data_IF_374310182429
#
_entry.id   IF_374310182429
#
_cell.length_a   1.000
_cell.length_b   1.000
_cell.length_c   1.000
_cell.angle_alpha   90.00
_cell.angle_beta   90.00
_cell.angle_gamma   90.00
#
_symmetry.space_group_name_H-M   'P 1'
#
loop_
_entity.id
_entity.type
_entity.pdbx_description
1 polymer ?
#
# COMPACT_ATOMS: atom_id res chain seq x y z
N UNK A 1 9.74 8.24 -4.50
CA UNK A 1 11.36 8.37 -4.65
C UNK A 1 11.22 9.56 -3.64
N UNK A 2 10.68 10.22 -3.12
CA UNK A 2 10.81 11.63 -2.29
C UNK A 2 10.78 10.41 -1.16
N UNK A 3 9.73 9.96 -0.67
CA UNK A 3 10.06 9.11 0.84
C UNK A 3 10.87 8.30 0.91
N UNK A 4 11.40 7.77 0.17
CA UNK A 4 12.18 6.69 -0.25
C UNK A 4 13.62 7.68 0.78
N UNK A 5 14.19 8.75 0.00
CA UNK A 5 15.06 9.93 0.34
C UNK A 5 15.14 10.39 2.00
N UNK A 6 13.43 10.70 2.15
CA UNK A 6 13.13 11.17 3.50
C UNK A 6 13.39 9.87 4.28
N UNK A 7 12.98 8.50 4.40
CA UNK A 7 13.00 7.65 5.29
C UNK A 7 14.46 7.06 5.57
N UNK A 8 15.60 7.68 4.45
CA UNK A 8 16.94 7.75 4.63
C UNK A 8 17.67 8.20 5.82
N UNK A 9 16.89 9.77 5.60
CA UNK A 9 17.56 10.63 5.83
C UNK A 9 17.37 11.13 7.49
N UNK A 10 16.24 10.62 7.92
CA UNK A 10 15.65 11.10 9.18
C UNK A 10 15.10 9.82 9.91
N UNK A 11 14.42 9.56 11.08
CA UNK A 11 13.64 8.29 11.83
C UNK A 11 12.07 8.59 11.81
N UNK A 12 11.53 9.99 11.48
CA UNK A 12 10.36 9.90 11.00
C UNK A 12 10.05 10.53 10.30
N UNK A 13 8.47 10.53 9.47
CA UNK A 13 7.99 10.83 8.29
C UNK A 13 6.70 11.32 8.90
N UNK A 14 5.90 12.45 8.21
CA UNK A 14 4.99 12.87 7.90
C UNK A 14 4.44 12.84 7.17
N UNK A 15 3.09 11.84 6.70
CA UNK A 15 2.29 11.84 5.32
C UNK A 15 1.03 12.48 6.01
N UNK A 16 0.93 13.67 5.31
CA UNK A 16 -0.57 14.28 5.25
C UNK A 16 -1.33 14.24 4.16
N UNK A 17 -2.21 14.36 4.03
CA UNK A 17 -2.91 14.31 3.11
C UNK A 17 -4.67 13.62 3.14
N UNK A 18 -5.58 14.46 2.29
CA UNK A 18 -7.08 13.95 2.64
C UNK A 18 -7.20 11.90 2.49
N UNK A 19 -8.44 11.65 3.31
CA UNK A 19 -8.71 10.12 2.44
C UNK A 19 -8.85 10.17 1.27
N UNK A 20 -8.07 8.69 0.83
CA UNK A 20 -8.19 8.41 -0.58
C UNK A 20 -7.30 8.99 -1.17
N UNK A 21 -6.14 10.06 -0.83
CA UNK A 21 -5.44 10.51 -1.38
C UNK A 21 -3.74 9.06 -1.55
N UNK A 22 -3.81 8.02 -1.22
CA UNK A 22 -2.88 6.92 -1.58
C UNK A 22 -1.71 6.49 -0.57
N UNK A 23 -1.70 7.34 0.88
CA UNK A 23 -0.91 7.44 1.35
C UNK A 23 -0.44 5.75 1.80
N UNK A 24 -1.23 5.11 2.22
CA UNK A 24 -1.20 4.01 3.10
C UNK A 24 -0.73 3.12 1.48
N UNK A 25 -1.01 3.18 0.43
CA UNK A 25 -0.35 2.92 -0.96
C UNK A 25 1.02 3.07 -1.61
N UNK A 26 1.12 3.79 -0.80
CA UNK A 26 2.86 5.16 -1.22
C UNK A 26 3.13 3.94 -0.81
N UNK A 27 2.92 3.65 1.23
CA UNK A 27 4.18 3.06 2.13
C UNK A 27 4.32 1.58 1.26
N UNK A 28 2.91 1.17 0.84
CA UNK A 28 2.78 -0.32 0.78
C UNK A 28 3.73 -0.54 -0.57
N UNK A 29 3.57 0.41 -1.18
CA UNK A 29 4.19 -0.05 -3.20
C UNK A 29 5.63 0.40 -2.54
N UNK A 30 6.22 1.42 -1.66
CA UNK A 30 7.12 1.53 -1.45
C UNK A 30 8.22 0.16 -0.26
N UNK A 31 7.88 -0.16 0.08
CA UNK A 31 8.05 -1.36 0.82
C UNK A 31 8.14 -2.96 0.42
N UNK A 32 7.25 -2.89 -0.87
CA UNK A 32 7.39 -3.83 -2.29
C UNK A 32 8.38 -3.91 -3.05
N UNK A 33 8.58 -2.22 -3.37
CA UNK A 33 9.91 -2.40 -4.18
C UNK A 33 11.09 -2.58 -3.39
N UNK A 34 11.24 -1.70 -2.19
CA UNK A 34 12.56 -2.07 -1.93
C UNK A 34 12.70 -3.34 -1.45
N UNK A 35 11.65 -4.59 -1.12
CA UNK A 35 11.72 -5.83 -1.26
C UNK A 35 11.97 -6.79 -2.49
N UNK A 36 11.44 -6.12 -3.50
CA UNK A 36 11.72 -6.87 -4.61
C UNK A 36 13.12 -5.99 -5.38
N UNK A 37 13.65 -4.97 -5.33
CA UNK A 37 15.25 -4.65 -5.25
C UNK A 37 16.15 -5.63 -4.72
N UNK A 38 16.05 -5.97 -3.27
CA UNK A 38 16.55 -7.25 -2.63
C UNK A 38 17.03 -8.55 -3.02
N UNK A 39 15.40 -9.28 -3.45
CA UNK A 39 15.50 -9.88 -4.00
C UNK A 39 16.54 -10.25 -5.65
N UNK A 40 16.34 -8.94 -6.33
CA UNK A 40 17.10 -8.39 -8.25
C UNK A 40 18.69 -8.63 -7.28
N UNK A 41 19.17 -8.13 -6.44
CA UNK A 41 20.56 -8.22 -5.80
C UNK A 41 20.99 -9.70 -5.71
N UNK A 42 20.29 -10.10 -5.23
CA UNK A 42 20.75 -11.83 -4.42
C UNK A 42 20.10 -12.69 -6.35
N UNK A 43 19.55 -12.41 -6.77
CA UNK A 43 19.57 -13.37 -7.65
C UNK A 43 20.75 -13.16 -8.98
N UNK A 44 20.80 -11.80 -9.40
CA UNK A 44 21.71 -11.81 -10.37
C UNK A 44 23.03 -12.21 -10.01
N UNK A 45 23.34 -12.68 -8.98
CA UNK A 45 24.39 -12.70 -8.06
C UNK A 45 24.59 -14.44 -8.41
N UNK A 46 23.20 -15.27 -7.88
CA UNK A 46 23.48 -16.41 -7.98
C UNK A 46 23.40 -16.73 -9.33
N UNK A 47 22.84 -16.29 -10.34
CA UNK A 47 23.26 -16.37 -12.20
C UNK A 47 24.67 -15.74 -12.65
N UNK A 48 25.10 -14.94 -12.24
CA UNK A 48 26.87 -15.24 -12.02
C UNK A 48 27.86 -15.75 -11.54
N UNK A 49 27.15 -16.40 -10.20
CA UNK A 49 27.77 -17.73 -10.16
C UNK A 49 27.83 -19.22 -10.95
N UNK A 50 26.78 -19.41 -11.27
CA UNK A 50 26.42 -20.62 -12.05
C UNK A 50 27.29 -19.75 -13.68
N UNK A 51 27.28 -18.88 -14.20
CA UNK A 51 28.17 -18.52 -14.85
C UNK A 51 29.88 -18.38 -14.71
N UNK A 52 30.23 -18.15 -13.72
CA UNK A 52 31.18 -18.62 -13.26
C UNK A 52 31.88 -20.15 -13.12
N UNK A 53 30.84 -21.29 -13.06
CA UNK A 53 31.23 -22.33 -13.04
C UNK A 53 30.37 -23.45 -14.42
N UNK A 54 30.35 -22.49 -15.11
CA UNK A 54 30.07 -22.67 -16.49
C UNK A 54 31.15 -21.38 -17.28
N UNK A 55 32.24 -21.40 -17.00
CA UNK A 55 33.29 -21.18 -18.16
C UNK A 55 34.01 -22.21 -19.12
N UNK A 56 32.83 -23.36 -19.48
CA UNK A 56 33.31 -23.90 -20.65
C UNK A 56 31.87 -24.18 -21.49
N UNK A 57 31.53 -24.28 -23.16
CA UNK A 57 30.62 -24.08 -24.17
C UNK A 57 29.72 -23.28 -24.33
N UNK A 58 29.47 -23.04 -25.62
CA UNK A 58 29.51 -21.66 -25.78
C UNK A 58 28.20 -20.65 -26.50
N UNK A 59 28.55 -19.76 -26.61
CA UNK A 59 26.83 -18.66 -27.53
C UNK A 59 25.96 -19.48 -28.31
N UNK A 60 24.68 -18.51 -27.31
CA UNK A 60 23.96 -17.93 -28.71
C UNK A 60 22.60 -17.20 -28.04
N UNK A 61 22.64 -15.96 -28.76
CA UNK A 61 21.51 -15.05 -29.07
C UNK A 61 20.98 -14.37 -27.71
N UNK A 62 20.98 -12.94 -27.56
CA UNK A 62 20.82 -12.21 -27.08
C UNK A 62 19.08 -11.66 -28.14
N UNK A 63 17.51 -11.61 -27.40
CA UNK A 63 16.95 -10.39 -27.55
C UNK A 63 15.74 -11.28 -26.85
N UNK A 64 14.88 -10.45 -25.85
CA UNK A 64 14.15 -9.85 -25.53
C UNK A 64 13.62 -8.97 -24.38
N UNK A 65 13.27 -7.49 -23.97
CA UNK A 65 13.22 -7.20 -23.17
C UNK A 65 11.29 -7.15 -24.14
N UNK A 66 10.82 -7.66 -22.84
CA UNK A 66 9.21 -7.10 -22.45
C UNK A 66 8.40 -8.18 -21.50
N UNK A 67 8.36 -7.05 -20.71
CA UNK A 67 6.89 -6.93 -19.52
C UNK A 67 6.24 -8.37 -19.59
N UNK A 68 6.62 -9.22 -18.66
CA UNK A 68 5.41 -9.78 -18.19
C UNK A 68 5.61 -10.39 -16.83
N UNK A 69 4.97 -9.37 -15.50
CA UNK A 69 4.35 -10.16 -14.54
C UNK A 69 3.96 -11.70 -14.41
N UNK A 70 4.58 -12.22 -13.69
CA UNK A 70 4.50 -13.88 -13.54
C UNK A 70 5.44 -14.76 -14.47
N UNK A 71 6.49 -14.74 -13.26
CA UNK A 71 7.52 -16.29 -13.62
C UNK A 71 6.97 -17.61 -13.62
N UNK A 72 7.01 -18.24 -14.75
CA UNK A 72 6.55 -19.67 -14.60
C UNK A 72 7.11 -20.95 -13.74
N UNK A 73 7.96 -20.41 -13.15
CA UNK A 73 8.66 -21.92 -12.23
C UNK A 73 8.47 -22.28 -10.70
N UNK A 74 6.70 -21.69 -10.10
CA UNK A 74 6.60 -21.86 -9.02
C UNK A 74 7.28 -21.92 -7.89
N UNK A 75 8.42 -21.34 -7.89
CA UNK A 75 9.45 -21.19 -7.01
C UNK A 75 9.19 -20.39 -5.59
N UNK A 76 8.26 -20.91 -4.70
CA UNK A 76 7.54 -20.02 -3.43
C UNK A 76 8.23 -18.96 -3.39
N UNK A 77 7.74 -17.25 -3.30
CA UNK A 77 8.16 -15.90 -3.21
C UNK A 77 8.32 -15.92 -1.31
N UNK A 78 8.80 -16.90 -0.63
CA UNK A 78 8.71 -17.05 0.72
C UNK A 78 10.01 -17.32 1.68
N UNK A 79 10.81 -17.01 0.45
CA UNK A 79 12.13 -17.22 1.03
C UNK A 79 13.24 -15.88 1.49
N UNK A 80 12.33 -14.69 1.53
CA UNK A 80 13.01 -13.28 1.76
C UNK A 80 12.24 -12.63 2.42
N UNK A 81 12.23 -12.18 3.99
CA UNK A 81 11.43 -11.45 4.58
C UNK A 81 10.95 -10.21 4.26
N UNK A 82 9.99 -9.59 4.40
CA UNK A 82 9.49 -8.47 3.75
C UNK A 82 9.69 -7.61 4.94
N UNK A 83 9.75 -5.99 4.46
CA UNK A 83 9.76 -5.04 5.17
C UNK A 83 8.63 -4.48 6.32
N UNK A 84 8.87 -5.26 7.64
CA UNK A 84 7.85 -5.32 8.92
C UNK A 84 7.29 -4.01 9.20
N UNK A 85 5.75 -4.24 8.55
CA UNK A 85 5.30 -3.03 8.74
C UNK A 85 3.82 -2.44 9.91
N UNK A 86 3.99 -2.53 11.07
CA UNK A 86 3.21 -2.57 12.04
C UNK A 86 2.04 -1.34 12.48
N UNK A 87 1.06 -1.45 12.26
CA UNK A 87 0.14 -0.02 12.07
C UNK A 87 -0.40 0.25 13.87
N UNK A 88 -0.78 1.37 14.45
CA UNK A 88 -1.07 1.37 15.08
C UNK A 88 -2.14 2.83 14.91
N UNK A 89 -3.11 2.88 15.58
CA UNK A 89 -4.66 3.56 15.02
C UNK A 89 -4.61 4.25 16.79
N UNK A 90 -4.06 5.36 17.40
CA UNK A 90 -4.30 6.18 18.38
C UNK A 90 -5.42 6.30 18.72
N UNK A 91 -6.38 7.04 17.77
CA UNK A 91 -7.95 7.20 18.25
C UNK A 91 -8.57 6.22 18.61
N UNK A 92 -8.06 4.81 18.22
CA UNK A 92 -8.86 3.64 19.12
C UNK A 92 -8.39 3.27 20.53
N UNK A 93 -7.72 4.33 21.09
CA UNK A 93 -7.05 3.07 22.56
C UNK A 93 -6.88 4.89 23.13
N UNK A 94 -6.84 4.72 24.45
CA UNK A 94 -6.35 6.14 25.29
C UNK A 94 -5.02 6.38 25.24
N UNK A 95 -4.42 7.63 25.73
CA UNK A 95 -3.11 7.96 25.71
C UNK A 95 -2.03 6.92 26.54
N UNK A 96 -2.89 6.39 27.66
CA UNK A 96 -2.61 5.42 28.83
C UNK A 96 -2.69 4.25 28.35
N UNK A 97 -3.46 3.80 27.77
CA UNK A 97 -3.27 2.23 26.76
C UNK A 97 -2.25 2.39 25.67
N UNK A 98 -1.94 3.31 24.90
CA UNK A 98 -0.47 3.41 24.28
C UNK A 98 0.70 3.87 24.59
N UNK A 99 1.24 4.85 25.40
CA UNK A 99 2.32 4.96 26.43
C UNK A 99 2.61 4.29 27.49
N UNK A 100 1.08 3.76 28.54
CA UNK A 100 1.29 3.28 29.72
C UNK A 100 1.20 4.11 30.34
N UNK A 101 0.23 3.50 31.59
CA UNK A 101 -0.09 4.04 32.83
C UNK A 101 0.47 3.19 33.94
N UNK A 102 0.56 3.78 35.40
CA UNK A 102 0.78 3.56 36.78
C UNK A 102 -0.50 3.15 37.31
N UNK A 103 -1.25 1.81 37.62
CA UNK A 103 -2.19 1.36 37.74
C UNK A 103 -2.17 0.22 39.13
N UNK A 104 -2.67 0.65 40.35
CA UNK A 104 -2.33 0.03 41.20
C UNK A 104 -1.21 -0.79 41.99
N UNK A 105 -0.14 0.58 41.92
CA UNK A 105 0.91 0.28 42.37
C UNK A 105 2.27 -0.10 41.26
N UNK A 106 1.65 -0.71 40.52
CA UNK A 106 1.98 -1.41 38.97
C UNK A 106 2.58 -0.72 37.72
N UNK A 107 3.36 -0.43 36.66
CA UNK A 107 3.75 -0.18 35.70
C UNK A 107 2.61 -0.88 35.10
N UNK A 108 2.03 -0.49 34.27
CA UNK A 108 1.41 -1.24 32.88
C UNK A 108 2.04 -0.66 31.70
N UNK A 109 2.50 -1.75 31.17
CA UNK A 109 3.54 -1.15 29.72
C UNK A 109 2.16 -0.90 28.75
N UNK A 110 2.61 0.20 27.95
CA UNK A 110 1.74 0.89 27.01
C UNK A 110 2.05 -0.10 25.63
N UNK A 111 1.05 0.29 24.53
CA UNK A 111 1.72 -0.90 23.38
C UNK A 111 3.02 -0.32 22.39
N UNK A 112 3.09 0.98 22.48
CA UNK A 112 4.01 1.56 22.04
C UNK A 112 5.46 1.12 22.08
N UNK A 113 5.23 1.46 23.84
CA UNK A 113 6.76 0.61 24.48
C UNK A 113 6.65 -0.69 24.01
N UNK A 114 6.03 -1.83 24.21
CA UNK A 114 5.97 -3.01 23.81
C UNK A 114 6.40 -3.20 22.21
N UNK A 115 5.68 -2.47 21.04
CA UNK A 115 5.96 -2.75 19.89
C UNK A 115 7.86 -1.83 19.93
N UNK A 116 8.12 -0.79 20.66
CA UNK A 116 9.59 -0.65 20.32
C UNK A 116 10.57 -1.90 20.90
N UNK A 117 10.35 -2.53 22.43
CA UNK A 117 11.08 -3.28 22.71
C UNK A 117 11.43 -4.59 21.51
N UNK A 118 9.53 -5.21 21.05
CA UNK A 118 10.04 -6.29 20.21
C UNK A 118 11.13 -5.46 18.90
N UNK A 119 11.09 -4.46 18.77
CA UNK A 119 11.91 -3.93 17.31
C UNK A 119 13.10 -3.98 17.65
N UNK A 120 13.20 -3.56 18.80
CA UNK A 120 14.63 -3.82 19.46
C UNK A 120 15.18 -5.26 19.47
N UNK A 121 14.20 -6.23 19.59
CA UNK A 121 14.51 -7.37 20.04
C UNK A 121 15.22 -7.97 18.43
N UNK A 122 14.56 -7.75 17.76
CA UNK A 122 14.47 -8.35 16.26
C UNK A 122 15.42 -7.82 15.48
N UNK A 123 16.07 -6.14 15.64
CA UNK A 123 16.97 -5.44 15.80
C UNK A 123 18.69 -6.46 16.45
N UNK A 124 18.37 -6.86 17.98
CA UNK A 124 19.20 -7.53 18.09
C UNK A 124 20.05 -8.72 17.18
N UNK A 125 18.73 -9.72 17.29
CA UNK A 125 18.91 -11.13 16.65
C UNK A 125 19.09 -10.92 14.90
N UNK A 126 18.78 -9.92 14.66
CA UNK A 126 19.40 -9.80 12.97
C UNK A 126 20.72 -9.37 13.05
N UNK A 127 21.19 -8.25 13.89
CA UNK A 127 22.58 -7.65 14.30
C UNK A 127 23.64 -9.04 14.05
N UNK A 128 22.83 -10.35 15.15
CA UNK A 128 23.70 -11.75 15.13
C UNK A 128 23.76 -11.81 14.18
N UNK A 129 22.64 -11.74 13.15
CA UNK A 129 22.55 -12.83 12.01
C UNK A 129 23.99 -12.14 10.98
N UNK A 130 23.69 -10.91 10.86
CA UNK A 130 24.77 -10.18 10.13
C UNK A 130 25.69 -10.01 10.04
N UNK A 131 26.73 -9.86 11.75
CA UNK A 131 27.62 -10.30 12.17
C UNK A 131 28.38 -11.35 11.61
N UNK A 132 27.77 -12.81 12.09
CA UNK A 132 27.96 -14.04 11.52
C UNK A 132 28.07 -14.41 10.52
N UNK A 133 27.21 -13.62 8.91
CA UNK A 133 27.40 -13.76 7.94
C UNK A 133 28.98 -13.01 7.08
N UNK A 134 28.97 -11.83 7.84
CA UNK A 134 30.28 -11.14 7.49
C UNK A 134 31.63 -11.57 7.95
N UNK A 135 31.45 -12.48 8.60
CA UNK A 135 32.60 -13.52 9.53
C UNK A 135 33.00 -14.63 8.52
N UNK A 136 32.27 -14.87 7.85
CA UNK A 136 31.89 -16.26 6.84
C UNK A 136 32.45 -16.00 5.48
N UNK A 137 32.05 -14.64 4.98
CA UNK A 137 32.60 -14.37 3.75
C UNK A 137 33.03 -12.80 3.79
N UNK A 138 34.14 -12.62 3.93
CA UNK A 138 34.67 -11.24 3.46
C UNK A 138 34.32 -10.51 2.29
N UNK A 139 34.36 -11.08 1.21
CA UNK A 139 33.83 -10.80 -0.21
C UNK A 139 32.48 -10.08 0.00
N UNK A 140 31.34 -10.63 0.70
CA UNK A 140 30.32 -10.23 0.47
C UNK A 140 30.13 -8.92 1.64
N UNK A 141 30.84 -8.88 2.69
CA UNK A 141 31.18 -7.55 3.52
C UNK A 141 30.50 -6.41 3.00
N UNK A 142 31.51 -6.22 1.34
CA UNK A 142 31.35 -5.36 0.52
C UNK A 142 29.58 -5.25 0.05
N UNK A 143 29.12 -6.06 0.21
CA UNK A 143 27.17 -6.14 -0.18
C UNK A 143 26.33 -5.81 0.72
N UNK A 144 27.27 -5.65 2.16
CA UNK A 144 26.23 -5.07 2.89
C UNK A 144 26.26 -3.90 3.10
N UNK A 145 26.75 -3.07 1.93
CA UNK A 145 25.86 -1.57 2.33
C UNK A 145 24.79 -1.08 2.13
N UNK A 146 24.56 -1.97 1.41
CA UNK A 146 22.40 -1.70 1.44
C UNK A 146 21.68 -2.38 2.11
N UNK A 147 21.81 -2.14 3.48
CA UNK A 147 21.26 -2.98 4.84
C UNK A 147 19.80 -4.03 4.54
N UNK A 148 19.68 -5.07 4.26
CA UNK A 148 18.79 -5.61 3.85
C UNK A 148 17.63 -5.83 4.05
N UNK A 149 16.03 -5.86 3.49
CA UNK A 149 14.83 -5.44 3.83
C UNK A 149 14.57 -5.82 5.07
N UNK A 150 14.42 -6.92 5.21
CA UNK A 150 15.06 -7.96 6.88
C UNK A 150 15.30 -6.99 7.80
N UNK A 151 15.99 -6.04 7.92
CA UNK A 151 16.49 -4.97 8.86
C UNK A 151 15.18 -3.99 9.31
N UNK A 152 14.61 -3.61 7.80
CA UNK A 152 13.46 -2.62 8.24
C UNK A 152 12.20 -2.57 8.56
N UNK A 153 12.11 -2.23 9.88
CA UNK A 153 10.94 -1.86 10.30
C UNK A 153 10.38 -0.52 10.28
N UNK A 154 9.05 -0.52 10.04
CA UNK A 154 7.98 1.00 9.55
C UNK A 154 7.38 0.78 10.82
N UNK A 155 6.63 1.56 11.72
CA UNK A 155 5.53 1.86 12.55
C UNK A 155 5.05 3.11 11.70
N UNK A 156 3.72 2.28 11.26
CA UNK A 156 2.85 3.38 11.01
C UNK A 156 1.75 3.56 11.83
N UNK A 157 1.71 5.24 12.21
CA UNK A 157 0.59 5.65 13.14
C UNK A 157 -0.47 6.45 12.29
N UNK A 158 -1.39 6.07 12.24
CA UNK A 158 -2.27 6.00 11.40
C UNK A 158 -3.30 6.73 12.30
N UNK A 159 -3.90 7.97 12.11
CA UNK A 159 -4.59 9.25 12.73
C UNK A 159 -4.05 10.68 13.01
N UNK A 160 -4.94 11.62 14.03
CA UNK A 160 -5.21 12.90 13.97
C UNK A 160 -3.73 13.10 14.94
N UNK A 161 -2.47 14.00 14.76
CA UNK A 161 -1.61 14.29 15.46
C UNK A 161 -2.03 14.78 16.50
N UNK A 162 -2.47 14.57 17.99
CA UNK A 162 -2.81 14.99 18.69
C UNK A 162 -2.40 15.35 19.77
N UNK A 163 -1.98 16.62 20.53
CA UNK A 163 -0.78 16.70 21.89
C UNK A 163 -1.14 15.93 23.20
N UNK A 164 -2.43 15.43 23.43
CA UNK A 164 -2.54 14.88 24.48
C UNK A 164 -1.69 13.46 24.22
N UNK A 165 -1.10 12.74 23.16
CA UNK A 165 -0.33 11.40 23.12
C UNK A 165 0.98 12.28 22.47
N UNK A 166 0.96 12.94 21.64
CA UNK A 166 2.41 13.42 20.57
C UNK A 166 3.54 14.06 21.54
N UNK A 167 2.72 14.75 22.75
CA UNK A 167 3.90 15.32 23.60
C UNK A 167 4.75 13.86 24.49
N UNK A 168 4.06 13.07 24.89
CA UNK A 168 4.55 11.74 25.52
C UNK A 168 6.11 10.74 24.50
N UNK A 169 5.79 11.37 22.98
CA UNK A 169 6.38 10.50 22.17
C UNK A 169 7.21 11.34 21.53
N UNK A 170 7.42 12.79 22.28
CA UNK A 170 8.71 13.88 21.61
C UNK A 170 9.96 13.83 21.83
N UNK A 171 10.39 12.85 22.53
CA UNK A 171 11.87 12.54 22.81
C UNK A 171 12.05 11.59 21.35
N UNK A 172 11.12 10.74 21.33
CA UNK A 172 11.14 9.46 20.36
C UNK A 172 11.11 9.93 18.90
N UNK A 173 10.60 11.42 18.77
CA UNK A 173 10.81 11.79 16.87
C UNK A 173 12.32 12.91 17.32
N UNK A 174 12.57 13.55 18.23
CA UNK A 174 14.12 14.40 18.56
C UNK A 174 15.30 13.74 18.13
N UNK A 175 16.24 14.51 18.02
CA UNK A 175 17.46 13.66 17.80
C UNK A 175 17.87 12.74 18.80
N UNK A 176 17.57 12.59 20.11
CA UNK A 176 17.42 11.63 21.19
C UNK A 176 17.21 9.96 21.15
N UNK A 177 15.78 10.00 19.83
CA UNK A 177 15.37 8.50 19.16
C UNK A 177 14.91 7.75 20.99
N UNK A 178 15.03 8.69 21.46
CA UNK A 178 14.11 7.40 22.64
C UNK A 178 12.49 7.54 23.57
N UNK A 179 11.81 6.81 23.56
CA UNK A 179 10.48 6.76 24.19
C UNK A 179 11.83 6.64 26.46
N UNK A 180 10.76 7.81 26.97
CA UNK A 180 10.96 8.11 28.38
C UNK A 180 9.63 7.74 28.88
N UNK A 181 9.34 6.56 29.47
CA UNK A 181 8.49 6.32 29.85
C UNK A 181 8.47 6.52 31.71
N UNK A 182 6.94 7.19 32.02
CA UNK A 182 6.57 7.56 33.32
C UNK A 182 7.14 6.17 34.23
N UNK A 183 7.58 5.54 33.90
CA UNK A 183 8.24 4.11 34.88
C UNK A 183 9.50 4.65 35.29
N UNK A 184 10.49 4.87 34.71
CA UNK A 184 11.83 5.94 34.22
C UNK A 184 12.36 4.98 33.13
N UNK A 185 11.47 4.17 32.59
CA UNK A 185 12.17 3.17 31.79
C UNK A 185 12.76 4.36 30.81
N UNK A 186 14.07 3.99 29.85
CA UNK A 186 14.31 4.13 28.94
C UNK A 186 14.32 3.32 27.51
N UNK A 187 13.14 3.67 26.19
CA UNK A 187 13.47 2.64 25.04
C UNK A 187 13.90 3.10 24.24
N UNK A 188 14.60 2.56 23.44
CA UNK A 188 15.81 3.60 22.46
C UNK A 188 15.29 3.12 21.16
N UNK A 189 14.95 3.95 20.18
CA UNK A 189 14.41 3.21 18.85
C UNK A 189 15.96 3.63 18.09
N UNK A 190 16.29 2.16 17.41
CA UNK A 190 17.32 1.75 16.77
C UNK A 190 16.93 2.24 15.15
N UNK A 191 18.16 2.55 14.37
CA UNK A 191 18.55 3.31 13.37
C UNK A 191 17.26 2.45 12.30
N UNK A 192 16.93 1.58 12.04
CA UNK A 192 16.74 0.80 11.38
C UNK A 192 14.92 0.65 11.53
N UNK A 193 14.74 0.98 12.43
CA UNK A 193 13.03 1.15 12.81
C UNK A 193 12.72 2.62 12.65
N UNK A 194 12.03 2.64 11.85
CA UNK A 194 11.34 4.31 11.18
C UNK A 194 10.02 4.57 11.46
N UNK A 195 9.28 5.44 11.90
CA UNK A 195 8.53 5.93 12.14
C UNK A 195 7.68 7.10 10.78
N UNK A 196 6.30 6.20 10.73
CA UNK A 196 5.94 6.92 9.55
C UNK A 196 4.28 7.36 10.57
N UNK A 197 4.15 8.57 10.43
CA UNK A 197 2.94 9.25 10.85
C UNK A 197 1.50 9.49 9.62
N UNK A 198 0.71 8.46 9.07
CA UNK A 198 -0.47 8.85 8.20
C UNK A 198 -1.54 9.84 8.67
N UNK A 199 -1.67 11.19 8.61
CA UNK A 199 -2.37 12.20 9.13
C UNK A 199 -3.14 12.78 8.13
N UNK A 200 -4.34 13.42 8.09
CA UNK A 200 -5.37 14.50 7.26
C UNK A 200 -4.78 15.60 7.14
N UNK A 201 -4.90 16.01 8.42
CA UNK A 201 -4.21 17.42 8.47
C UNK A 201 -3.61 17.73 9.82
N UNK A 202 -2.92 19.07 9.61
CA UNK A 202 -1.86 19.57 10.98
C UNK A 202 -2.57 20.15 11.76
N UNK A 203 -3.54 20.25 11.58
CA UNK A 203 -4.50 21.79 12.49
C UNK A 203 -4.27 21.55 14.06
N UNK A 204 -4.10 20.41 14.46
CA UNK A 204 -4.20 19.70 16.29
C UNK A 204 -2.69 19.60 16.84
N UNK A 205 -1.99 19.55 15.32
CA UNK A 205 -0.55 19.13 15.57
C UNK A 205 0.26 19.84 16.43
N UNK A 206 0.88 19.79 17.70
CA UNK A 206 1.92 20.79 17.81
C UNK A 206 2.92 20.97 17.15
N UNK A 207 3.88 22.17 17.10
CA UNK A 207 4.49 22.68 16.19
C UNK A 207 5.73 21.92 16.54
N UNK A 208 6.74 21.95 17.76
CA UNK A 208 7.39 20.71 18.16
C UNK A 208 7.36 19.31 17.87
N UNK A 209 6.29 18.76 17.50
CA UNK A 209 5.80 17.43 16.58
C UNK A 209 6.48 17.60 15.81
N UNK A 210 6.15 18.60 14.87
CA UNK A 210 6.23 18.48 13.17
C UNK A 210 7.60 18.79 13.24
N UNK A 211 8.27 19.90 13.81
CA UNK A 211 9.74 20.46 13.73
C UNK A 211 11.17 19.14 13.84
N UNK A 212 10.74 18.06 14.34
CA UNK A 212 11.22 16.97 13.99
C UNK A 212 11.31 15.86 13.13
N UNK A 213 10.04 16.06 12.22
CA UNK A 213 9.59 14.50 11.24
C UNK A 213 9.67 15.54 9.98
N UNK A 214 10.26 14.84 8.58
CA UNK A 214 10.04 15.18 7.22
C UNK A 214 8.66 15.04 6.87
N UNK A 215 7.92 16.39 6.58
CA UNK A 215 6.41 16.49 6.13
C UNK A 215 6.28 15.88 4.47
N UNK A 216 5.41 15.07 3.81
CA UNK A 216 5.23 14.64 2.74
C UNK A 216 3.70 15.48 2.42
N UNK A 217 3.28 16.22 1.67
CA UNK A 217 2.04 16.98 1.55
C UNK A 217 1.45 16.11 0.14
N UNK A 218 0.51 14.84 0.44
CA UNK A 218 -0.07 14.36 -0.77
C UNK A 218 -1.53 15.28 -0.86
N UNK A 219 -1.11 16.52 -2.04
CA UNK A 219 -2.44 17.28 -3.02
C UNK A 219 -3.18 16.31 -2.80
N UNK A 220 -4.60 17.21 -2.96
CA UNK A 220 -5.55 16.84 -3.84
C UNK A 220 -4.85 16.81 -5.73
N UNK A 221 -5.44 15.31 -5.90
CA UNK A 221 -5.09 15.00 -7.69
C UNK A 221 -3.80 14.20 -7.64
N UNK A 222 -3.26 14.33 -6.50
CA UNK A 222 -2.21 13.08 -6.38
C UNK A 222 -2.56 11.68 -6.66
N UNK A 223 -3.29 11.38 -6.40
CA UNK A 223 -4.20 10.22 -6.82
C UNK A 223 -5.64 10.17 -7.51
N UNK A 224 -5.89 10.14 -8.68
CA UNK A 224 -6.90 10.05 -9.54
C UNK A 224 -7.74 8.84 -9.47
N UNK A 225 -9.23 9.02 -9.83
CA UNK A 225 -10.19 8.31 -10.06
C UNK A 225 -9.45 7.24 -11.82
N UNK A 226 -8.82 7.63 -12.56
CA UNK A 226 -8.34 7.34 -13.62
C UNK A 226 -7.33 6.32 -13.80
N UNK A 227 -6.66 6.53 -12.58
CA UNK A 227 -5.54 5.57 -12.11
C UNK A 227 -6.20 4.64 -11.40
N UNK A 228 -7.17 4.96 -11.02
CA UNK A 228 -7.90 3.34 -10.29
C UNK A 228 -8.55 2.28 -11.01
N UNK A 229 -9.34 3.37 -12.37
CA UNK A 229 -9.91 2.27 -13.31
C UNK A 229 -8.76 1.69 -14.44
N UNK A 230 -7.91 2.19 -14.29
CA UNK A 230 -6.75 1.73 -14.77
C UNK A 230 -6.10 0.20 -14.02
N UNK A 231 -5.96 0.42 -13.09
CA UNK A 231 -5.73 -0.41 -12.48
C UNK A 231 -6.35 -1.80 -12.53
N UNK A 232 -7.63 -1.06 -12.43
CA UNK A 232 -8.64 -2.26 -12.45
C UNK A 232 -8.71 -2.67 -13.88
N UNK A 233 -8.75 -2.49 -15.10
CA UNK A 233 -8.85 -2.88 -16.08
C UNK A 233 -7.68 -3.63 -16.48
N UNK A 234 -6.71 -3.79 -16.20
CA UNK A 234 -5.65 -4.50 -15.86
C UNK A 234 -5.63 -6.07 -15.02
N UNK A 235 -6.22 -5.50 -14.33
CA UNK A 235 -6.64 -6.94 -13.52
C UNK A 235 -7.87 -7.60 -13.93
N UNK A 236 -8.72 -6.57 -14.70
CA UNK A 236 -9.94 -6.97 -15.09
C UNK A 236 -9.50 -8.17 -16.53
N UNK A 237 -9.08 -7.23 -17.51
CA UNK A 237 -8.09 -8.43 -18.41
C UNK A 237 -7.72 -9.78 -18.40
N UNK A 238 -7.16 -9.92 -16.73
CA UNK A 238 -6.61 -11.30 -16.61
C UNK A 238 -7.56 -12.06 -15.88
N UNK A 239 -8.48 -11.50 -15.22
CA UNK A 239 -9.77 -12.08 -14.78
C UNK A 239 -11.08 -12.78 -15.78
N UNK A 240 -11.43 -11.88 -16.82
CA UNK A 240 -12.63 -12.35 -17.45
C UNK A 240 -12.55 -11.93 -18.93
N UNK A 241 -11.13 -12.59 -19.07
CA UNK A 241 -10.55 -12.48 -20.51
C UNK A 241 -11.03 -11.58 -21.61
N UNK A 242 -11.40 -10.40 -20.86
CA UNK A 242 -12.49 -9.34 -22.03
C UNK A 242 -11.50 -9.06 -23.34
N UNK A 243 -12.41 -8.99 -24.22
CA UNK A 243 -12.24 -8.82 -25.78
C UNK A 243 -11.86 -7.10 -25.83
N UNK A 244 -10.47 -6.93 -26.51
CA UNK A 244 -10.01 -5.90 -26.65
C UNK A 244 -11.14 -4.65 -27.09
N UNK A 245 -12.05 -5.42 -28.01
CA UNK A 245 -13.65 -4.22 -28.42
C UNK A 245 -14.28 -3.78 -26.91
N UNK A 246 -14.34 -4.93 -25.76
CA UNK A 246 -15.38 -4.69 -24.96
C UNK A 246 -14.63 -3.38 -24.09
N UNK A 247 -13.20 -3.73 -24.07
CA UNK A 247 -12.53 -3.03 -23.12
C UNK A 247 -12.51 -0.85 -23.78
N UNK A 248 -12.62 -1.23 -25.05
CA UNK A 248 -12.83 -0.13 -25.63
C UNK A 248 -14.04 0.69 -25.75
N UNK A 249 -15.35 0.21 -25.53
CA UNK A 249 -16.11 0.63 -25.39
C UNK A 249 -16.32 0.85 -23.71
N UNK A 250 -15.96 0.53 -22.89
CA UNK A 250 -15.89 0.76 -22.05
C UNK A 250 -15.00 2.00 -21.32
N UNK A 251 -13.83 1.84 -22.18
CA UNK A 251 -13.36 3.02 -21.77
C UNK A 251 -13.95 3.78 -22.61
N UNK A 252 -14.76 4.02 -23.40
CA UNK A 252 -15.28 5.39 -24.14
C UNK A 252 -16.91 5.67 -23.29
N UNK A 253 -17.13 4.80 -22.49
CA UNK A 253 -19.00 4.49 -21.87
C UNK A 253 -17.95 5.40 -20.38
N UNK A 254 -16.61 4.96 -20.06
CA UNK A 254 -16.58 5.53 -18.54
C UNK A 254 -15.82 6.99 -18.46
N UNK A 255 -15.42 7.30 -19.58
CA UNK A 255 -14.55 8.29 -20.10
C UNK A 255 -16.09 9.39 -20.20
N UNK A 256 -16.98 9.30 -20.62
CA UNK A 256 -18.21 10.50 -20.88
C UNK A 256 -18.73 10.41 -19.33
N UNK A 257 -19.16 9.12 -18.46
CA UNK A 257 -19.83 9.15 -17.35
C UNK A 257 -18.99 9.45 -16.34
N UNK A 258 -18.00 9.37 -15.78
CA UNK A 258 -17.39 9.20 -14.56
C UNK A 258 -17.05 11.07 -14.09
N UNK A 259 -16.29 11.65 -15.47
CA UNK A 259 -16.40 13.01 -15.04
C UNK A 259 -17.36 14.20 -14.84
N UNK A 260 -18.30 13.37 -15.61
CA UNK A 260 -19.84 14.04 -15.79
C UNK A 260 -20.28 14.02 -14.13
N UNK A 261 -20.97 13.01 -13.74
CA UNK A 261 -21.13 12.25 -12.42
C UNK A 261 -20.45 13.01 -11.34
N UNK A 262 -18.89 12.77 -11.16
CA UNK A 262 -18.30 13.19 -10.06
C UNK A 262 -18.47 14.67 -9.95
N UNK A 263 -18.68 15.72 -11.17
CA UNK A 263 -18.50 16.50 -11.36
C UNK A 263 -20.40 17.37 -10.73
N UNK A 264 -21.29 16.78 -10.99
CA UNK A 264 -22.97 16.61 -10.80
C UNK A 264 -22.59 16.50 -9.24
N UNK A 265 -22.26 15.15 -8.86
CA UNK A 265 -22.13 15.02 -7.14
C UNK A 265 -21.86 15.94 -6.54
N UNK A 266 -20.15 16.47 -6.77
CA UNK A 266 -19.36 17.90 -6.46
C UNK A 266 -20.20 19.08 -6.16
N UNK A 267 -21.18 19.49 -7.38
CA UNK A 267 -21.87 20.91 -7.41
C UNK A 267 -23.16 20.56 -6.71
N UNK A 268 -23.98 19.52 -7.01
CA UNK A 268 -25.59 19.33 -6.58
C UNK A 268 -25.89 18.30 -5.45
N UNK A 269 -24.99 17.30 -4.42
CA UNK A 269 -24.87 16.77 -3.51
C UNK A 269 -24.31 16.92 -2.46
N UNK A 270 -25.05 16.92 -1.50
CA UNK A 270 -24.00 16.76 -0.21
C UNK A 270 -23.85 15.53 0.63
N UNK A 271 -23.28 15.00 1.09
CA UNK A 271 -23.18 13.73 1.76
C UNK A 271 -24.17 13.17 2.78
N UNK A 272 -25.28 12.35 3.06
CA UNK A 272 -26.49 12.45 3.63
C UNK A 272 -26.16 11.91 5.11
N UNK A 273 -24.94 12.19 5.50
CA UNK A 273 -24.18 11.35 6.60
C UNK A 273 -23.87 13.08 7.15
N UNK A 274 -23.97 14.11 6.41
CA UNK A 274 -23.46 15.25 6.96
C UNK A 274 -24.79 16.20 7.20
N UNK A 275 -25.32 15.73 6.38
CA UNK A 275 -26.88 16.47 7.04
C UNK A 275 -27.69 16.78 8.20
N UNK A 276 -26.61 16.46 9.37
CA UNK A 276 -27.52 16.65 10.55
C UNK A 276 -26.00 17.46 11.26
N UNK A 277 -24.87 16.99 10.75
CA UNK A 277 -24.02 17.95 11.63
C UNK A 277 -23.03 19.47 10.62
N UNK A 278 -22.86 19.97 11.32
CA UNK A 278 -22.78 21.58 11.51
C UNK A 278 -21.26 21.61 10.64
N UNK A 279 -21.41 22.80 9.98
CA UNK A 279 -20.72 23.62 8.66
C UNK A 279 -18.69 23.00 9.36
N UNK A 280 -18.40 22.44 10.53
CA UNK A 280 -17.06 22.57 11.25
C UNK A 280 -16.97 21.16 10.45
N UNK A 281 -17.92 20.12 10.86
CA UNK A 281 -17.33 18.82 10.72
C UNK A 281 -17.77 18.31 9.26
N UNK A 282 -18.34 19.00 8.29
CA UNK A 282 -18.19 18.92 7.05
C UNK A 282 -16.49 18.99 6.45
N UNK A 283 -15.94 19.90 6.72
CA UNK A 283 -14.82 20.00 6.49
C UNK A 283 -13.67 19.23 7.02
N UNK A 284 -14.07 18.72 8.45
CA UNK A 284 -13.27 17.66 8.62
C UNK A 284 -13.35 16.20 7.97
N UNK A 285 -14.42 16.06 6.83
CA UNK A 285 -14.45 14.76 6.40
C UNK A 285 -14.37 14.90 5.35
N UNK A 286 -13.67 15.86 4.48
CA UNK A 286 -13.42 15.86 3.27
C UNK A 286 -12.38 14.34 2.73
N UNK A 287 -13.41 13.70 1.71
CA UNK A 287 -12.35 12.56 1.21
C UNK A 287 -12.04 13.55 -0.61
N UNK A 288 -11.21 12.68 -0.90
CA UNK A 288 -10.65 13.40 -2.49
C UNK A 288 -11.87 12.31 -3.28
N UNK A 289 -12.50 13.57 -3.93
CA UNK A 289 -13.80 13.24 -4.61
C UNK A 289 -13.74 12.21 -6.13
N UNK A 290 -14.39 11.69 -6.17
CA UNK A 290 -14.31 11.05 -7.05
C UNK A 290 -13.76 9.17 -6.64
N UNK A 291 -12.97 8.90 -5.54
CA UNK A 291 -12.42 7.71 -5.40
C UNK A 291 -13.37 6.57 -4.95
N UNK A 292 -14.13 7.35 -4.29
CA UNK A 292 -14.65 6.44 -3.01
C UNK A 292 -16.13 6.00 -4.04
N UNK A 293 -16.76 6.98 -4.90
CA UNK A 293 -17.53 6.83 -5.76
C UNK A 293 -16.88 5.60 -7.19
N UNK A 294 -15.87 5.13 -7.68
CA UNK A 294 -15.15 5.18 -9.04
C UNK A 294 -14.93 3.81 -7.96
N UNK A 295 -14.40 3.85 -6.52
CA UNK A 295 -14.01 2.45 -6.13
C UNK A 295 -15.62 1.20 -6.08
N UNK A 296 -16.68 1.98 -5.43
CA UNK A 296 -17.48 1.62 -5.77
C UNK A 296 -18.58 1.04 -6.51
N UNK A 297 -18.70 1.76 -7.72
CA UNK A 297 -19.07 1.46 -9.01
C UNK A 297 -17.98 0.01 -9.49
N UNK A 298 -16.91 0.35 -9.62
CA UNK A 298 -15.96 -0.64 -9.67
C UNK A 298 -15.81 -2.47 -9.22
N UNK A 299 -16.15 -1.74 -7.78
CA UNK A 299 -16.53 -3.05 -6.97
C UNK A 299 -18.15 -3.65 -7.35
N UNK A 300 -18.83 -3.23 -7.32
CA UNK A 300 -20.66 -3.30 -8.18
C UNK A 300 -19.83 -3.95 -9.18
N UNK A 301 -19.84 -3.48 -10.69
CA UNK A 301 -19.16 -3.72 -11.44
C UNK A 301 -18.67 -5.43 -11.58
N UNK A 302 -17.28 -5.58 -10.94
CA UNK A 302 -16.81 -6.70 -10.47
C UNK A 302 -17.77 -7.60 -10.11
N UNK A 303 -18.50 -7.46 -9.26
CA UNK A 303 -19.70 -8.36 -8.80
C UNK A 303 -20.62 -8.73 -9.93
N UNK A 304 -21.00 -7.80 -10.65
CA UNK A 304 -22.29 -8.03 -12.21
C UNK A 304 -21.31 -8.75 -12.70
N UNK A 305 -20.34 -8.47 -13.30
CA UNK A 305 -19.32 -9.35 -14.37
C UNK A 305 -18.89 -10.94 -13.40
N UNK A 306 -18.68 -11.01 -12.55
CA UNK A 306 -18.70 -12.54 -11.66
C UNK A 306 -19.58 -13.03 -12.21
N UNK A 307 -21.01 -12.59 -11.86
CA UNK A 307 -22.59 -13.04 -11.88
C UNK A 307 -22.85 -13.24 -13.16
N UNK A 308 -22.34 -12.61 -14.55
CA UNK A 308 -22.39 -12.62 -15.43
C UNK A 308 -21.70 -13.79 -16.24
N UNK A 309 -20.59 -13.65 -16.08
CA UNK A 309 -19.41 -14.44 -17.36
C UNK A 309 -18.79 -15.65 -16.34
N UNK A 310 -18.95 -15.62 -15.51
CA UNK A 310 -18.92 -17.25 -14.98
C UNK A 310 -19.93 -17.77 -14.74
N UNK A 311 -21.24 -17.14 -14.86
CA UNK A 311 -22.49 -18.56 -15.47
C UNK A 311 -22.24 -18.67 -16.15
N UNK A 312 -22.00 -17.93 -17.44
CA UNK A 312 -21.54 -18.68 -19.04
C UNK A 312 -21.07 -19.64 -19.13
N UNK A 313 -19.67 -19.33 -18.13
CA UNK A 313 -18.87 -20.25 -17.75
C UNK A 313 -18.92 -21.94 -17.63
N UNK A 314 -20.03 -22.17 -16.37
CA UNK A 314 -20.37 -22.96 -16.14
C UNK A 314 -21.31 -23.55 -16.64
N UNK A 315 -22.40 -22.82 -17.59
CA UNK A 315 -23.56 -22.87 -18.46
C UNK A 315 -22.82 -24.06 -19.85
N UNK A 316 -21.75 -22.83 -20.23
CA UNK A 316 -21.14 -23.57 -20.80
C UNK A 316 -20.14 -25.36 -20.70
N UNK A 317 -19.62 -25.25 -20.05
CA UNK A 317 -18.77 -26.44 -19.04
C UNK A 317 -20.40 -27.68 -18.59
N UNK A 318 -21.17 -27.08 -18.43
CA UNK A 318 -22.81 -28.75 -18.25
C UNK A 318 -23.11 -28.95 -20.23
N UNK A 319 -22.56 -27.95 -21.05
CA UNK A 319 -23.20 -28.07 -22.96
C UNK A 319 -21.95 -29.10 -23.11
N UNK A 320 -20.68 -29.07 -22.62
CA UNK A 320 -19.78 -29.48 -23.01
C UNK A 320 -19.72 -30.58 -22.66
N UNK A 321 -20.05 -31.44 -21.43
CA UNK A 321 -20.25 -32.78 -21.25
C UNK A 321 -21.01 -33.90 -22.32
N UNK A 322 -22.08 -33.57 -23.33
CA UNK A 322 -22.30 -33.42 -24.52
C UNK A 322 -22.14 -33.29 -25.61
N UNK A 323 -20.77 -33.71 -26.57
CA UNK A 323 -19.89 -33.74 -27.64
C UNK A 323 -18.97 -32.30 -27.99
N UNK A 324 -18.01 -32.76 -28.62
CA UNK A 324 -16.95 -32.61 -29.49
C UNK A 324 -16.75 -30.76 -29.69
N UNK A 325 -15.45 -30.37 -30.06
CA UNK A 325 -14.86 -28.93 -29.62
C UNK A 325 -14.89 -28.15 -31.02
N UNK A 326 -15.52 -26.79 -31.02
CA UNK A 326 -15.49 -26.00 -32.10
C UNK A 326 -14.32 -24.55 -31.74
N UNK A 327 -13.82 -24.01 -31.94
CA UNK A 327 -13.11 -22.50 -31.55
C UNK A 327 -14.29 -21.74 -32.06
N UNK A 328 -14.28 -20.81 -32.05
CA UNK A 328 -14.23 -19.17 -32.67
C UNK A 328 -16.45 -18.81 -32.76
N UNK A 329 -16.45 -18.38 -31.43
CA UNK A 329 -17.11 -16.52 -32.69
C UNK A 329 -17.29 -15.73 -31.04
N UNK A 330 -16.50 -14.96 -30.58
CA UNK A 330 -17.30 -14.18 -29.71
C UNK A 330 -17.80 -12.56 -30.87
N UNK A 331 -19.18 -12.51 -29.99
CA UNK A 331 -19.79 -10.97 -31.53
C UNK A 331 -21.52 -11.62 -31.59
N UNK A 332 -22.20 -12.07 -31.29
CA UNK A 332 -23.64 -11.91 -31.43
C UNK A 332 -24.55 -11.77 -30.18
N UNK A 333 -24.34 -11.38 -29.06
CA UNK A 333 -25.09 -11.40 -27.78
C UNK A 333 -25.02 -10.13 -26.33
N UNK A 334 -25.20 -9.15 -27.21
CA UNK A 334 -25.95 -8.43 -26.13
C UNK A 334 -27.02 -7.83 -26.45
N UNK A 335 -28.07 -8.26 -25.73
CA UNK A 335 -29.48 -8.00 -25.56
C UNK A 335 -29.81 -6.96 -26.09
N UNK A 336 -30.71 -6.34 -26.83
CA UNK A 336 -31.15 -4.68 -26.64
C UNK A 336 -31.30 -3.94 -25.61
N UNK A 337 -30.54 -2.86 -25.38
CA UNK A 337 -30.58 -1.59 -24.56
C UNK A 337 -32.34 -1.14 -25.20
N UNK A 338 -33.72 -0.77 -23.53
CA UNK A 338 -34.90 -0.59 -24.91
C UNK A 338 -34.16 1.01 -25.49
N UNK A 339 -34.77 0.90 -26.11
CA UNK A 339 -34.77 2.51 -27.00
C UNK A 339 -36.13 2.79 -26.67
N UNK A 340 -35.90 4.44 -26.13
CA UNK A 340 -37.17 5.01 -25.54
C UNK A 340 -38.01 5.89 -26.44
N UNK A 341 -38.68 4.97 -27.50
CA UNK A 341 -39.18 5.73 -28.32
C UNK A 341 -39.87 6.99 -27.45
N UNK A 342 -39.57 8.53 -28.02
CA UNK A 342 -40.20 9.59 -28.16
C UNK A 342 -41.59 9.57 -29.22
N UNK A 343 -42.71 8.92 -28.92
CA UNK A 343 -43.67 9.44 -29.54
C UNK A 343 -43.90 10.95 -29.30
N UNK A 344 -43.58 11.70 -30.19
CA UNK A 344 -44.37 13.33 -30.62
C UNK A 344 -45.43 12.99 -30.88
N UNK A 345 -46.40 13.45 -30.40
CA UNK A 345 -47.63 13.86 -30.89
C UNK A 345 -48.48 14.90 -29.82
#
# INVERSE_FOLDING_TARGET
>A
MELYKSLDSTSSVILAGQPGSGKTKLCCTLAKAINLLNYKMVSNDATKEENRSQSQVSNHHSQNIQSSIINKDGRDLSGFPKVDMVHIFPGSMTPDQLLGSFEDGVWQCGLLSKILKDSYTKWLATMSFVQTFKSQDKKLAKYTAAMPSILKRWIMIDGSLHPLWTEGIKTLLDSEKHLSQGSGETIQLKDLTKIIFETTDLKTAAPSSVAHSVVIYLGPGTTNWSSLYFNWKQTANNRWLLSAEGLKVLDEIISDLFPATIKFLSTHCQSALLTDVGQVCTAANQVTPGISEVSAFLNIFSALLDRSLKREEKDRKHLIDDSVPLKLKIINSIPNLPVCSREIY
#
